data_IF_486701305124
#
_entry.id   IF_486701305124
#
_cell.length_a   1.000
_cell.length_b   1.000
_cell.length_c   1.000
_cell.angle_alpha   90.00
_cell.angle_beta   90.00
_cell.angle_gamma   90.00
#
_symmetry.space_group_name_H-M   'P 1'
#
loop_
_entity.id
_entity.type
_entity.pdbx_description
1 polymer ?
#
# COMPACT_ATOMS: atom_id res chain seq x y z
N UNK A 1 -19.18 25.26 1.93
CA UNK A 1 -18.06 25.26 1.78
C UNK A 1 -17.58 25.98 2.93
N UNK A 2 -17.04 24.90 3.97
CA UNK A 2 -16.14 25.34 5.01
C UNK A 2 -14.91 25.87 5.02
N UNK A 3 -14.49 27.06 4.62
CA UNK A 3 -13.18 27.72 4.50
C UNK A 3 -12.79 27.33 6.21
N UNK A 4 -12.54 26.12 6.48
CA UNK A 4 -11.68 26.48 8.00
C UNK A 4 -10.18 27.02 7.76
N UNK A 5 -9.83 28.04 8.06
CA UNK A 5 -8.47 27.85 7.80
C UNK A 5 -7.70 27.18 8.55
N UNK A 6 -6.94 26.40 7.76
CA UNK A 6 -6.14 25.02 8.35
C UNK A 6 -4.51 26.15 8.49
N UNK A 7 -4.26 26.54 9.52
CA UNK A 7 -3.19 26.77 10.23
C UNK A 7 -2.67 25.78 10.26
N UNK A 8 -1.00 26.13 9.97
CA UNK A 8 0.67 25.34 10.44
C UNK A 8 0.52 25.13 12.02
N UNK A 9 0.81 23.62 12.53
CA UNK A 9 0.87 23.76 13.82
C UNK A 9 2.52 24.24 14.06
N UNK A 10 2.32 25.68 14.55
CA UNK A 10 3.10 26.90 14.93
C UNK A 10 4.22 26.19 16.65
N UNK A 11 3.56 25.43 17.36
CA UNK A 11 4.66 25.57 18.64
C UNK A 11 5.96 24.27 18.34
N UNK A 12 6.64 24.85 18.68
CA UNK A 12 7.97 23.89 18.56
C UNK A 12 8.13 22.59 19.65
N UNK A 13 6.82 22.61 19.57
CA UNK A 13 6.77 20.85 20.32
C UNK A 13 6.93 19.92 19.20
N UNK A 14 7.69 18.96 19.77
CA UNK A 14 7.41 17.51 18.84
C UNK A 14 5.70 16.58 19.06
N UNK A 15 5.50 16.46 18.19
CA UNK A 15 3.83 15.68 17.71
C UNK A 15 4.16 14.34 18.17
N UNK A 16 5.26 13.97 17.77
CA UNK A 16 5.55 12.67 18.40
C UNK A 16 5.42 12.04 19.69
N UNK A 17 5.65 12.90 20.53
CA UNK A 17 5.19 13.33 22.03
C UNK A 17 4.26 12.89 22.58
N UNK A 18 3.42 12.95 22.20
CA UNK A 18 1.87 13.38 22.70
C UNK A 18 1.35 12.81 22.04
N UNK A 19 0.95 13.14 20.52
CA UNK A 19 -0.39 13.02 20.03
C UNK A 19 0.13 12.15 18.43
N UNK A 20 1.23 11.82 18.37
CA UNK A 20 1.61 11.39 16.86
C UNK A 20 2.49 10.08 17.54
N UNK A 21 1.91 9.24 17.96
CA UNK A 21 2.23 7.71 18.89
C UNK A 21 2.56 6.74 17.49
N UNK A 22 2.85 5.63 17.96
CA UNK A 22 2.81 4.21 17.68
C UNK A 22 1.61 3.81 17.29
N UNK A 23 1.17 3.79 18.49
CA UNK A 23 -0.53 3.34 18.83
C UNK A 23 -1.29 4.44 17.59
N UNK A 24 -1.42 5.68 17.73
CA UNK A 24 -1.84 6.57 16.92
C UNK A 24 -1.76 6.28 15.57
N UNK A 25 -0.35 6.22 15.20
CA UNK A 25 -0.23 5.10 13.49
C UNK A 25 -1.15 4.02 12.97
N UNK A 26 -0.83 3.33 14.40
CA UNK A 26 -1.66 1.81 14.36
C UNK A 26 -3.43 2.47 13.93
N UNK A 27 -3.36 2.65 14.56
CA UNK A 27 -5.14 3.37 14.63
C UNK A 27 -5.38 4.28 13.33
N UNK A 28 -4.56 5.06 12.70
CA UNK A 28 -4.64 5.83 11.29
C UNK A 28 -4.79 4.85 10.34
N UNK A 29 -3.93 3.58 10.19
CA UNK A 29 -3.69 2.84 9.30
C UNK A 29 -4.74 2.01 9.10
N UNK A 30 -5.63 1.66 10.52
CA UNK A 30 -6.45 0.75 10.28
C UNK A 30 -8.05 1.64 9.86
N UNK A 31 -7.88 3.08 10.15
CA UNK A 31 -9.29 3.99 9.82
C UNK A 31 -8.70 4.41 8.06
N UNK A 32 -7.43 4.21 7.57
CA UNK A 32 -7.94 4.52 6.02
C UNK A 32 -7.76 3.26 4.95
N UNK A 33 -8.04 2.23 5.73
CA UNK A 33 -8.34 0.86 5.19
C UNK A 33 -10.11 1.34 4.56
N UNK A 34 -10.71 1.87 6.01
CA UNK A 34 -12.26 2.07 5.89
C UNK A 34 -12.63 3.61 5.04
N UNK A 35 -11.64 4.28 4.85
CA UNK A 35 -11.96 5.55 4.38
C UNK A 35 -12.35 5.70 3.00
N UNK A 36 -13.54 6.22 2.14
CA UNK A 36 -12.76 6.64 1.07
C UNK A 36 -11.86 7.53 0.27
N UNK A 37 -11.45 6.94 -1.15
CA UNK A 37 -10.28 7.24 -1.79
C UNK A 37 -9.83 8.62 -1.63
N UNK A 38 -11.39 9.59 -1.74
CA UNK A 38 -11.60 11.10 -2.02
C UNK A 38 -11.53 11.57 -0.76
N UNK A 39 -11.97 11.12 0.53
CA UNK A 39 -11.21 10.87 1.79
C UNK A 39 -10.01 11.46 2.04
N UNK A 40 -8.85 10.44 1.72
CA UNK A 40 -7.83 10.16 1.81
C UNK A 40 -7.37 11.43 1.47
N UNK A 41 -7.50 11.59 -0.20
CA UNK A 41 -6.91 12.69 -0.75
C UNK A 41 -7.02 13.81 -0.01
N UNK A 42 -7.78 14.50 0.36
CA UNK A 42 -8.29 15.21 1.63
C UNK A 42 -7.56 15.39 2.59
N UNK A 43 -7.46 14.53 3.35
CA UNK A 43 -6.65 14.75 4.65
C UNK A 43 -5.46 14.73 4.28
N UNK A 44 -4.69 14.15 2.97
CA UNK A 44 -3.13 14.29 2.32
C UNK A 44 -3.00 15.67 2.57
N UNK A 45 -4.11 16.14 1.82
CA UNK A 45 -3.66 17.99 1.15
C UNK A 45 -3.86 18.48 2.82
N UNK A 46 -4.76 18.29 3.44
CA UNK A 46 -4.67 19.02 4.96
C UNK A 46 -3.75 18.56 5.71
N UNK A 47 -3.11 17.24 5.92
CA UNK A 47 -1.73 17.31 6.60
C UNK A 47 -0.44 17.88 6.00
N UNK A 48 -0.31 17.79 4.58
CA UNK A 48 0.92 18.74 4.00
C UNK A 48 0.75 19.83 4.25
N UNK A 49 -0.17 20.38 4.72
CA UNK A 49 -0.05 21.93 5.40
C UNK A 49 0.02 21.90 6.98
N UNK A 50 -0.83 21.23 7.66
CA UNK A 50 -1.02 20.74 8.93
C UNK A 50 0.11 20.35 9.74
N UNK A 51 0.43 19.26 9.19
CA UNK A 51 1.42 18.54 10.11
C UNK A 51 2.63 17.43 9.07
N UNK A 52 3.77 18.45 8.59
CA UNK A 52 4.48 18.50 7.60
C UNK A 52 5.81 17.54 7.93
N UNK A 53 5.90 18.27 9.32
CA UNK A 53 7.14 17.92 9.85
C UNK A 53 6.92 16.11 10.51
N UNK A 54 5.73 15.50 10.17
CA UNK A 54 5.33 14.37 10.43
C UNK A 54 4.95 13.46 9.03
N UNK A 55 6.10 13.40 8.42
CA UNK A 55 5.89 12.62 6.84
C UNK A 55 5.37 10.71 7.06
N UNK A 56 5.57 10.40 8.59
CA UNK A 56 5.05 8.99 8.73
C UNK A 56 3.25 8.81 8.83
N UNK A 57 2.62 9.72 9.26
CA UNK A 57 1.27 9.97 8.62
C UNK A 57 0.57 10.07 7.49
N UNK A 58 1.30 10.95 6.43
CA UNK A 58 1.39 11.03 4.97
C UNK A 58 1.89 9.49 4.37
N UNK A 59 2.82 8.98 5.00
CA UNK A 59 3.03 7.70 4.07
C UNK A 59 2.01 6.68 4.47
N UNK A 60 1.44 6.68 5.85
CA UNK A 60 0.22 5.46 5.75
C UNK A 60 -1.11 5.88 4.70
N UNK A 61 -1.49 6.77 4.58
CA UNK A 61 -2.23 7.52 3.57
C UNK A 61 -2.12 7.25 2.26
N UNK A 62 -0.93 7.79 1.77
CA UNK A 62 -0.62 7.72 0.45
C UNK A 62 -0.19 5.72 -0.16
N UNK A 63 0.61 5.42 0.96
CA UNK A 63 0.12 3.77 0.47
C UNK A 63 -0.57 3.08 0.83
N UNK A 64 -2.12 3.67 1.35
CA UNK A 64 -2.93 2.97 1.29
C UNK A 64 -3.84 3.51 -0.17
N UNK A 65 -3.64 4.71 -0.72
CA UNK A 65 -3.65 4.94 -1.95
C UNK A 65 -3.45 4.25 -2.87
N UNK A 66 -2.41 3.89 -2.90
CA UNK A 66 -1.10 3.32 -3.68
C UNK A 66 -1.68 1.90 -3.33
N UNK A 67 -1.83 1.11 -2.29
CA UNK A 67 -2.23 -0.54 -2.41
C UNK A 67 -3.32 -0.66 -3.30
N UNK A 68 -4.54 0.93 -3.31
CA UNK A 68 -5.96 0.31 -3.70
C UNK A 68 -5.88 0.60 -5.14
N UNK A 69 -4.77 1.27 -6.05
CA UNK A 69 -4.19 1.57 -7.15
C UNK A 69 -3.90 0.19 -7.54
N UNK A 70 -2.54 -0.35 -6.93
CA UNK A 70 -2.09 -1.86 -7.20
C UNK A 70 -3.61 -3.13 -7.47
N UNK A 71 -4.02 -2.74 -6.37
CA UNK A 71 -5.41 -4.10 -6.38
C UNK A 71 -6.13 -3.41 -7.56
N UNK A 72 -6.56 -2.57 -8.13
CA UNK A 72 -7.27 -2.28 -8.82
C UNK A 72 -6.39 -2.61 -10.51
N UNK A 73 -5.46 -2.62 -10.79
CA UNK A 73 -4.42 -2.74 -11.58
C UNK A 73 -4.77 -4.52 -11.56
N UNK A 74 -4.33 -5.28 -10.64
CA UNK A 74 -4.33 -6.43 -10.66
C UNK A 74 -5.89 -7.20 -10.61
N UNK A 75 -6.74 -6.62 -10.55
CA UNK A 75 -7.93 -7.12 -10.67
C UNK A 75 -8.17 -6.51 -12.79
N UNK A 76 -7.91 -5.92 -13.08
CA UNK A 76 -8.08 -4.92 -14.26
C UNK A 76 -6.93 -5.83 -15.01
N UNK A 77 -6.22 -6.28 -14.93
CA UNK A 77 -5.45 -7.50 -15.66
C UNK A 77 -5.68 -8.84 -15.87
N UNK A 78 -6.41 -9.57 -14.88
CA UNK A 78 -6.94 -10.55 -14.58
C UNK A 78 -7.76 -10.98 -16.06
N UNK A 79 -8.15 -10.01 -16.38
CA UNK A 79 -9.62 -9.69 -17.46
C UNK A 79 -8.56 -9.61 -18.89
N UNK A 80 -7.43 -8.95 -18.93
CA UNK A 80 -7.42 -8.51 -20.04
C UNK A 80 -6.44 -10.01 -21.18
N UNK A 81 -6.18 -9.80 -22.18
CA UNK A 81 -5.26 -10.95 -23.12
C UNK A 81 -4.01 -10.60 -22.71
N UNK A 82 -3.09 -11.28 -22.78
CA UNK A 82 -1.63 -11.60 -22.63
C UNK A 82 -1.03 -10.53 -24.03
N UNK A 83 -1.65 -9.88 -24.80
CA UNK A 83 -1.42 -9.08 -25.90
C UNK A 83 -1.27 -7.45 -25.52
N UNK A 84 -2.87 -7.19 -24.38
CA UNK A 84 -2.98 -6.14 -23.77
C UNK A 84 -1.80 -5.84 -22.68
N UNK A 85 -2.02 -7.04 -22.35
CA UNK A 85 -1.10 -6.62 -20.88
C UNK A 85 0.62 -6.13 -21.28
N UNK A 86 1.14 -6.86 -22.47
CA UNK A 86 2.22 -6.79 -22.81
C UNK A 86 2.65 -4.92 -23.85
N UNK A 87 1.43 -4.83 -24.13
CA UNK A 87 0.65 -3.24 -24.32
C UNK A 87 0.76 -2.42 -23.32
N UNK A 88 0.18 -2.94 -22.39
CA UNK A 88 0.31 -1.37 -20.75
C UNK A 88 1.59 -1.63 -20.23
N UNK A 89 2.38 -2.96 -20.47
CA UNK A 89 3.66 -3.11 -19.38
C UNK A 89 4.47 -1.63 -20.36
N UNK A 90 4.64 -1.87 -21.87
CA UNK A 90 5.01 -0.57 -22.64
C UNK A 90 4.78 0.72 -21.45
N UNK A 91 3.56 0.97 -21.54
CA UNK A 91 2.77 2.32 -21.02
C UNK A 91 3.37 2.45 -19.54
N UNK A 92 3.12 1.56 -18.61
CA UNK A 92 3.82 1.67 -17.21
C UNK A 92 5.13 1.48 -17.14
N UNK A 93 6.04 1.66 -17.98
CA UNK A 93 7.61 1.83 -17.73
C UNK A 93 8.89 2.80 -17.14
N UNK A 94 7.81 3.57 -16.50
CA UNK A 94 7.96 4.92 -15.54
C UNK A 94 7.56 4.19 -14.07
N UNK A 95 6.83 3.57 -14.17
CA UNK A 95 6.10 3.17 -13.19
C UNK A 95 6.24 1.79 -12.62
N UNK A 96 7.44 1.50 -11.44
CA UNK A 96 8.16 0.26 -11.24
C UNK A 96 6.72 -0.83 -10.72
N UNK A 97 5.75 -0.38 -10.18
CA UNK A 97 5.23 -1.04 -9.17
C UNK A 97 4.32 -1.61 -9.58
N UNK A 98 3.35 -0.94 -11.05
CA UNK A 98 2.62 -1.18 -11.80
C UNK A 98 3.14 -2.56 -12.86
N UNK A 99 4.46 -1.83 -13.43
CA UNK A 99 4.98 -2.62 -14.30
C UNK A 99 5.40 -4.26 -13.41
N UNK A 100 5.50 -4.34 -12.18
CA UNK A 100 6.11 -4.91 -11.50
C UNK A 100 4.39 -6.58 -11.41
N UNK A 101 2.96 -5.93 -11.32
CA UNK A 101 2.14 -6.46 -11.27
C UNK A 101 1.59 -6.68 -12.96
N UNK A 102 1.97 -6.33 -13.74
CA UNK A 102 1.49 -7.06 -14.97
C UNK A 102 2.54 -7.94 -15.20
N UNK A 103 4.35 -7.78 -15.07
CA UNK A 103 4.80 -9.20 -15.24
C UNK A 103 4.89 -10.19 -14.03
N UNK A 104 4.34 -9.68 -13.12
CA UNK A 104 4.23 -11.28 -12.31
C UNK A 104 2.48 -11.59 -12.67
N UNK A 105 1.92 -11.12 -13.23
CA UNK A 105 0.48 -12.19 -14.18
C UNK A 105 0.78 -12.48 -15.58
N UNK A 106 2.15 -11.92 -16.37
CA UNK A 106 2.41 -12.31 -17.28
C UNK A 106 3.50 -13.94 -16.90
N UNK A 107 3.97 -13.50 -15.97
CA UNK A 107 4.97 -15.14 -15.67
C UNK A 107 3.58 -15.98 -15.12
N UNK A 108 2.52 -16.25 -14.11
CA UNK A 108 1.68 -16.71 -14.22
C UNK A 108 0.94 -17.18 -15.24
N UNK A 109 0.54 -16.47 -16.44
CA UNK A 109 -0.21 -17.28 -17.60
C UNK A 109 0.87 -18.01 -18.24
N UNK A 110 2.02 -17.46 -18.30
CA UNK A 110 3.34 -18.20 -18.87
C UNK A 110 3.35 -19.60 -18.39
N UNK A 111 3.08 -19.96 -17.23
CA UNK A 111 2.96 -21.62 -16.86
C UNK A 111 4.48 -21.43 -15.56
N UNK A 112 4.48 -20.38 -15.29
CA UNK A 112 5.93 -19.96 -14.20
C UNK A 112 4.76 -20.43 -12.83
N UNK A 113 6.03 -21.37 -12.49
CA UNK A 113 5.34 -21.69 -11.56
C UNK A 113 5.09 -20.24 -10.09
N UNK A 114 3.76 -19.90 -9.59
CA UNK A 114 3.83 -19.03 -8.64
C UNK A 114 4.80 -19.07 -7.56
N UNK A 115 6.02 -18.30 -7.47
CA UNK A 115 6.97 -18.05 -6.75
C UNK A 115 7.50 -19.58 -5.77
N UNK A 116 8.51 -20.41 -6.08
CA UNK A 116 9.26 -21.50 -6.14
C UNK A 116 9.09 -21.68 -5.09
N UNK A 117 8.05 -22.67 -4.28
CA UNK A 117 7.71 -23.07 -2.35
C UNK A 117 9.50 -24.03 -2.58
N UNK A 118 10.84 -23.47 -3.10
CA UNK A 118 11.67 -23.77 -2.79
C UNK A 118 12.59 -22.83 -2.15
N UNK A 119 12.52 -23.00 -0.54
CA UNK A 119 13.31 -22.80 0.14
C UNK A 119 12.47 -23.12 1.36
N UNK A 120 13.20 -24.38 2.33
CA UNK A 120 12.66 -25.02 2.87
C UNK A 120 11.35 -25.31 3.89
N UNK A 121 11.26 -26.74 3.95
CA UNK A 121 10.84 -27.75 3.73
C UNK A 121 10.47 -28.25 5.48
N UNK A 122 9.17 -28.30 5.24
CA UNK A 122 8.21 -29.14 6.12
C UNK A 122 8.92 -29.62 7.39
N UNK A 123 9.53 -28.90 8.28
CA UNK A 123 9.75 -29.68 9.85
C UNK A 123 8.30 -30.35 10.68
N UNK A 124 8.87 -31.82 9.65
CA UNK A 124 8.56 -33.06 10.34
C UNK A 124 8.36 -33.25 11.63
N UNK A 125 7.12 -32.37 12.58
CA UNK A 125 7.08 -33.33 14.05
C UNK A 125 6.54 -34.45 13.62
N UNK A 126 7.45 -35.34 14.22
CA UNK A 126 7.03 -36.79 14.73
C UNK A 126 6.56 -36.85 15.39
N UNK A 127 5.48 -37.70 16.10
CA UNK A 127 4.74 -37.45 17.32
C UNK A 127 5.62 -38.36 18.18
N UNK A 128 6.27 -38.06 19.40
CA UNK A 128 6.76 -39.07 20.38
C UNK A 128 6.05 -41.00 20.15
N UNK A 129 7.36 -41.38 19.64
CA UNK A 129 7.25 -43.09 20.20
C UNK A 129 7.20 -42.95 21.71
N UNK A 130 6.26 -43.29 22.79
CA UNK A 130 6.72 -43.87 23.88
C UNK A 130 6.56 -45.17 23.68
N UNK A 131 8.00 -45.52 24.56
CA UNK A 131 7.75 -47.15 24.89
C UNK A 131 7.36 -46.68 26.05
#
# INVERSE_FOLDING_TARGET
MLERSLKPHESGEDLRVFYITPHYLAQMRARAREWSPDFIKYQIECFRFTIKDYPEVLEILEGELHRRELNAIQRSVRRMSVAEIKKQLQQFSDRPDHAEVLRTELEIRSGASRLRDDEEGTARIAPPSQN
#
